data_IF_169635125910
#
_entry.id   IF_169635125910
#
_cell.length_a   1.000
_cell.length_b   1.000
_cell.length_c   1.000
_cell.angle_alpha   90.00
_cell.angle_beta   90.00
_cell.angle_gamma   90.00
#
_symmetry.space_group_name_H-M   'P 1'
#
loop_
_entity.id
_entity.type
_entity.pdbx_description
1 polymer ?
#
# COMPACT_ATOMS: atom_id res chain seq x y z
N UNK A 1 1.64 4.34 -21.47
CA UNK A 1 2.78 4.55 -20.49
C UNK A 1 3.98 3.44 -20.41
N UNK A 2 5.36 3.46 -20.09
CA UNK A 2 6.27 2.73 -20.33
C UNK A 2 5.98 2.09 -19.35
N UNK A 3 5.33 1.67 -19.37
CA UNK A 3 5.11 0.04 -18.26
C UNK A 3 5.68 -1.34 -19.03
N UNK A 4 6.94 -2.23 -18.83
CA UNK A 4 7.32 -3.17 -18.92
C UNK A 4 6.03 -4.35 -18.45
N UNK A 5 5.63 -5.07 -19.57
CA UNK A 5 4.50 -5.67 -19.69
C UNK A 5 4.91 -7.66 -19.46
N UNK A 6 6.28 -7.80 -19.58
CA UNK A 6 6.64 -9.27 -19.52
C UNK A 6 6.35 -9.90 -18.56
N UNK A 7 6.33 -9.59 -17.59
CA UNK A 7 5.22 -10.44 -16.70
C UNK A 7 4.27 -10.65 -16.05
N UNK A 8 3.18 -10.13 -17.21
CA UNK A 8 2.00 -9.97 -17.36
C UNK A 8 1.20 -11.42 -17.54
N UNK A 9 0.86 -12.28 -17.25
CA UNK A 9 0.36 -13.59 -17.36
C UNK A 9 -1.07 -13.86 -17.83
N UNK A 10 -1.41 -14.23 -18.81
CA UNK A 10 -2.70 -13.96 -19.41
C UNK A 10 -2.95 -15.11 -19.74
N UNK A 11 -4.25 -15.35 -19.10
CA UNK A 11 -5.05 -17.10 -19.37
C UNK A 11 -5.97 -16.65 -19.92
N UNK A 12 -6.14 -17.17 -21.19
CA UNK A 12 -7.42 -17.03 -22.08
C UNK A 12 -8.71 -17.81 -22.33
N UNK A 13 -8.19 -18.81 -21.41
CA UNK A 13 -9.47 -19.49 -21.12
C UNK A 13 -10.22 -19.61 -19.83
N UNK A 14 -9.71 -18.99 -19.03
CA UNK A 14 -10.18 -18.55 -17.57
C UNK A 14 -10.34 -16.81 -17.10
N UNK A 15 -11.60 -16.43 -16.23
CA UNK A 15 -12.09 -15.62 -15.96
C UNK A 15 -10.92 -14.80 -15.04
N UNK A 16 -10.61 -13.47 -15.05
CA UNK A 16 -9.86 -12.75 -14.26
C UNK A 16 -10.94 -13.12 -13.09
N UNK A 17 -9.72 -12.26 -11.73
CA UNK A 17 -9.68 -12.37 -10.48
C UNK A 17 -11.40 -10.85 -10.62
N UNK A 18 -12.22 -11.39 -9.44
CA UNK A 18 -13.85 -10.51 -9.61
C UNK A 18 -13.86 -10.03 -7.74
N UNK A 19 -14.20 -8.74 -7.64
CA UNK A 19 -14.73 -8.79 -6.59
C UNK A 19 -15.31 -7.68 -6.71
N UNK A 20 -16.87 -7.79 -5.72
CA UNK A 20 -17.63 -6.70 -5.60
C UNK A 20 -17.82 -6.35 -4.25
N UNK A 21 -18.23 -4.98 -4.26
CA UNK A 21 -18.30 -4.17 -2.68
C UNK A 21 -19.66 -3.37 -2.23
N UNK A 22 -20.10 -3.15 -1.24
CA UNK A 22 -20.88 -1.69 -1.06
C UNK A 22 -20.56 -0.95 -0.09
N UNK A 23 -19.74 0.16 -0.29
CA UNK A 23 -19.53 0.97 0.31
C UNK A 23 -20.60 1.60 1.07
N UNK A 24 -20.46 2.09 2.63
CA UNK A 24 -21.29 2.66 3.67
C UNK A 24 -21.24 3.82 3.23
N UNK A 25 -21.93 4.81 4.21
CA UNK A 25 -21.63 6.48 3.85
C UNK A 25 -20.82 6.74 4.25
N UNK A 26 -20.12 6.29 4.83
CA UNK A 26 -18.55 7.11 5.67
C UNK A 26 -17.33 6.58 4.67
N UNK A 27 -17.70 6.18 3.38
CA UNK A 27 -16.79 5.54 2.17
C UNK A 27 -15.51 5.20 2.79
N UNK A 28 -15.67 4.82 4.15
CA UNK A 28 -14.31 3.76 4.82
C UNK A 28 -14.84 2.09 4.91
N UNK A 29 -16.02 2.40 5.13
CA UNK A 29 -16.68 0.80 5.83
C UNK A 29 -16.72 0.54 4.80
N UNK A 30 -16.96 -1.03 4.15
CA UNK A 30 -17.36 -1.87 2.86
C UNK A 30 -17.60 -2.81 3.73
N UNK A 31 -18.76 -3.47 2.47
CA UNK A 31 -19.62 -4.72 2.57
C UNK A 31 -18.97 -5.92 1.55
N UNK A 32 -18.05 -6.45 1.49
CA UNK A 32 -17.94 -8.20 0.55
C UNK A 32 -18.91 -8.50 -0.01
N UNK A 33 -19.79 -8.39 -1.39
CA UNK A 33 -20.75 -8.65 -1.77
C UNK A 33 -20.12 -10.37 -2.42
N UNK A 34 -19.18 -10.05 -3.28
CA UNK A 34 -18.70 -11.43 -4.07
C UNK A 34 -17.38 -11.34 -4.30
N UNK A 35 -16.91 -12.38 -4.04
CA UNK A 35 -15.52 -12.60 -4.14
C UNK A 35 -15.05 -13.84 -5.23
N UNK A 36 -14.91 -13.56 -6.31
CA UNK A 36 -14.56 -14.74 -7.35
C UNK A 36 -12.49 -15.18 -7.33
N UNK A 37 -11.66 -15.63 -7.20
CA UNK A 37 -10.41 -15.95 -7.24
C UNK A 37 -10.50 -16.27 -8.72
N UNK A 38 -11.35 -17.00 -9.53
CA UNK A 38 -10.87 -16.71 -11.17
C UNK A 38 -9.49 -17.66 -10.98
N UNK A 39 -8.48 -17.33 -12.05
CA UNK A 39 -7.30 -17.32 -12.46
C UNK A 39 -6.15 -17.04 -11.53
N UNK A 40 -6.52 -16.04 -10.24
CA UNK A 40 -5.76 -16.22 -8.83
C UNK A 40 -5.73 -17.65 -8.12
N UNK A 41 -6.54 -18.46 -7.95
CA UNK A 41 -6.80 -19.75 -7.37
C UNK A 41 -5.84 -20.69 -7.72
N UNK A 42 -5.38 -20.69 -8.55
CA UNK A 42 -3.75 -21.07 -9.29
C UNK A 42 -2.84 -20.08 -9.81
N UNK A 43 -3.11 -19.57 -9.37
CA UNK A 43 -1.43 -18.52 -9.97
C UNK A 43 -0.56 -18.73 -9.29
N UNK A 44 0.34 -19.16 -10.02
CA UNK A 44 1.84 -19.39 -9.99
C UNK A 44 2.63 -18.46 -11.04
N UNK A 45 2.95 -16.84 -10.06
CA UNK A 45 3.70 -16.42 -10.75
C UNK A 45 5.34 -16.72 -11.57
N UNK A 46 5.55 -16.22 -12.71
CA UNK A 46 7.06 -16.30 -13.23
C UNK A 46 7.60 -15.01 -13.21
N UNK A 47 8.56 -14.83 -12.48
CA UNK A 47 9.37 -13.19 -12.72
C UNK A 47 10.03 -13.10 -13.67
N UNK A 48 10.34 -12.41 -14.92
CA UNK A 48 10.83 -12.47 -15.89
C UNK A 48 12.30 -12.18 -15.49
N UNK A 49 13.34 -12.74 -16.46
CA UNK A 49 14.86 -12.78 -16.15
C UNK A 49 14.75 -10.95 -16.51
N UNK A 50 14.07 -10.23 -16.97
CA UNK A 50 14.16 -8.58 -17.34
C UNK A 50 14.56 -7.67 -15.35
N UNK A 51 13.35 -8.74 -14.81
CA UNK A 51 12.75 -8.13 -13.60
C UNK A 51 14.07 -8.72 -12.55
N UNK A 52 14.67 -9.29 -12.71
CA UNK A 52 15.89 -9.81 -11.99
C UNK A 52 16.73 -9.39 -10.95
N UNK A 53 16.96 -7.55 -11.44
CA UNK A 53 17.61 -6.94 -10.92
C UNK A 53 17.29 -5.35 -10.37
N UNK A 54 15.92 -6.00 -10.04
CA UNK A 54 14.86 -4.68 -9.47
C UNK A 54 15.33 -4.45 -8.37
N UNK A 55 15.67 -3.05 -8.03
CA UNK A 55 16.03 -2.77 -6.56
C UNK A 55 14.75 -2.53 -5.51
N UNK A 56 13.23 -2.44 -6.12
CA UNK A 56 12.64 -2.18 -5.67
C UNK A 56 11.26 -2.93 -5.70
N UNK A 57 10.87 -3.51 -5.24
CA UNK A 57 9.61 -4.49 -5.42
C UNK A 57 8.41 -4.70 -4.38
N UNK A 58 7.50 -4.46 -5.16
CA UNK A 58 6.17 -4.36 -4.64
C UNK A 58 5.19 -4.98 -4.53
N UNK A 59 5.10 -6.36 -3.37
CA UNK A 59 4.27 -7.33 -3.39
C UNK A 59 2.50 -6.57 -3.14
N UNK A 60 1.74 -6.18 -3.86
CA UNK A 60 0.42 -5.93 -3.96
C UNK A 60 -0.46 -7.17 -3.26
N UNK A 61 -1.37 -6.44 -3.20
CA UNK A 61 -2.43 -8.05 -1.83
C UNK A 61 -2.89 -9.22 -2.76
N UNK A 62 -2.39 -10.23 -2.66
CA UNK A 62 -2.34 -11.71 -3.03
C UNK A 62 -2.40 -12.85 -1.90
N UNK A 63 -2.83 -14.18 -2.20
CA UNK A 63 -2.15 -14.99 -1.28
C UNK A 63 -0.63 -14.71 -0.86
N UNK A 64 -0.64 -14.78 0.34
CA UNK A 64 0.90 -14.61 0.88
C UNK A 64 2.18 -15.96 0.79
N UNK A 65 1.25 -17.03 -0.02
CA UNK A 65 2.28 -17.61 -0.64
C UNK A 65 2.86 -17.29 -1.85
N UNK A 66 2.29 -16.74 -2.71
CA UNK A 66 2.76 -16.34 -4.21
C UNK A 66 3.21 -15.15 -3.52
N UNK A 67 3.07 -14.53 -2.42
CA UNK A 67 3.91 -13.03 -2.65
C UNK A 67 5.57 -13.43 -2.25
N UNK A 68 5.40 -14.80 -1.32
CA UNK A 68 6.56 -15.63 -0.80
C UNK A 68 7.62 -15.76 -1.82
N UNK A 69 6.24 -16.26 -2.67
CA UNK A 69 7.17 -17.13 -4.05
C UNK A 69 8.19 -16.16 -5.19
N UNK A 70 7.00 -15.13 -5.22
CA UNK A 70 7.97 -14.24 -6.14
C UNK A 70 9.37 -13.28 -5.36
N UNK A 71 9.38 -13.21 -4.21
CA UNK A 71 10.71 -12.75 -3.57
C UNK A 71 11.93 -14.14 -3.78
N UNK A 72 11.79 -15.29 -3.82
CA UNK A 72 12.29 -16.62 -3.65
C UNK A 72 12.69 -16.56 -4.98
N UNK A 73 11.97 -16.02 -5.85
CA UNK A 73 12.70 -16.22 -7.96
C UNK A 73 13.61 -15.01 -7.83
N UNK A 74 13.98 -14.16 -6.89
CA UNK A 74 15.03 -13.08 -7.64
C UNK A 74 16.08 -13.35 -7.03
N UNK A 75 17.00 -13.59 -7.93
CA UNK A 75 18.69 -14.12 -7.96
C UNK A 75 19.46 -12.73 -7.00
N UNK A 76 18.60 -11.42 -6.99
CA UNK A 76 19.14 -10.65 -5.95
C UNK A 76 18.39 -10.13 -4.91
N UNK A 77 18.18 -10.14 -3.34
CA UNK A 77 17.25 -9.50 -3.06
C UNK A 77 16.98 -7.87 -2.79
N UNK A 78 16.34 -7.64 -3.48
CA UNK A 78 16.07 -5.81 -3.44
C UNK A 78 16.38 -5.12 -2.63
N UNK A 79 16.71 -4.19 -2.84
CA UNK A 79 17.00 -2.57 -1.85
C UNK A 79 15.84 -2.40 -0.52
N UNK A 80 14.82 -2.87 -1.05
CA UNK A 80 13.53 -2.61 -0.38
C UNK A 80 12.09 -3.64 -1.38
N UNK A 81 11.72 -4.20 -0.16
CA UNK A 81 10.46 -5.06 -0.05
C UNK A 81 9.27 -4.27 0.47
N UNK A 82 8.39 -4.33 0.12
CA UNK A 82 7.63 -3.96 0.53
C UNK A 82 6.01 -4.43 -0.02
N UNK A 83 5.26 -4.97 1.36
CA UNK A 83 4.25 -6.05 1.22
C UNK A 83 2.82 -5.16 1.21
N UNK A 84 1.58 -5.28 0.64
CA UNK A 84 0.23 -4.89 0.96
C UNK A 84 -0.52 -6.12 1.32
N UNK A 85 -1.19 -6.54 2.28
CA UNK A 85 -2.44 -7.52 2.31
C UNK A 85 -3.48 -6.85 2.50
N UNK A 86 -4.67 -7.92 3.22
CA UNK A 86 -5.77 -7.96 3.59
C UNK A 86 -6.32 -8.71 4.78
N UNK A 87 -7.35 -8.73 5.84
CA UNK A 87 -8.31 -9.32 6.42
C UNK A 87 -8.32 -10.89 6.14
N UNK A 88 -8.98 -10.79 5.15
CA UNK A 88 -8.96 -12.28 4.35
C UNK A 88 -7.82 -13.51 4.44
N UNK A 89 -6.84 -12.63 4.38
CA UNK A 89 -5.30 -13.93 4.13
C UNK A 89 -5.16 -13.89 5.88
N UNK A 90 -5.24 -12.92 6.82
CA UNK A 90 -5.32 -13.25 8.35
C UNK A 90 -6.04 -14.46 8.80
N UNK A 91 -7.44 -14.67 8.25
CA UNK A 91 -8.51 -15.67 8.68
C UNK A 91 -7.99 -16.81 8.20
N UNK A 92 -7.84 -16.99 6.90
CA UNK A 92 -6.96 -18.29 6.53
C UNK A 92 -5.90 -18.65 6.22
N UNK A 93 -5.37 -18.19 5.71
CA UNK A 93 -3.76 -18.05 5.62
C UNK A 93 -2.42 -17.55 6.80
N UNK A 94 -2.98 -17.80 7.77
CA UNK A 94 -2.31 -16.83 8.74
C UNK A 94 -0.48 -16.83 9.07
N UNK A 95 -0.45 -18.40 9.04
CA UNK A 95 1.07 -18.71 9.08
C UNK A 95 1.96 -18.48 7.87
N UNK A 96 1.43 -18.64 6.57
CA UNK A 96 2.13 -18.29 5.73
C UNK A 96 2.25 -16.60 5.19
N UNK A 97 1.23 -16.31 5.57
CA UNK A 97 1.23 -14.53 5.99
C UNK A 97 2.54 -13.93 6.79
N UNK A 98 2.78 -14.07 7.96
CA UNK A 98 3.39 -14.38 9.14
C UNK A 98 4.50 -14.42 8.40
N UNK A 99 5.45 -15.60 7.96
CA UNK A 99 6.44 -16.36 7.41
C UNK A 99 6.34 -15.14 6.15
N UNK A 100 5.56 -14.99 5.28
CA UNK A 100 5.90 -13.44 4.02
C UNK A 100 5.95 -12.10 4.64
N UNK A 101 5.35 -11.98 6.22
CA UNK A 101 5.67 -10.40 6.80
C UNK A 101 7.32 -10.43 7.14
N UNK A 102 7.90 -11.60 7.49
CA UNK A 102 9.15 -12.04 7.91
C UNK A 102 10.25 -11.51 6.49
N UNK A 103 9.54 -11.85 5.52
CA UNK A 103 10.71 -11.39 4.26
C UNK A 103 10.74 -10.00 4.03
N UNK A 104 9.86 -9.66 4.29
CA UNK A 104 9.86 -7.86 3.91
C UNK A 104 10.39 -7.00 4.68
N UNK A 105 10.68 -5.79 4.33
CA UNK A 105 11.37 -4.48 4.65
C UNK A 105 9.76 -3.42 4.94
N UNK A 106 8.82 -3.62 4.26
CA UNK A 106 7.90 -2.52 4.65
C UNK A 106 6.18 -3.36 4.90
N UNK A 107 5.56 -3.13 6.00
CA UNK A 107 4.40 -3.92 6.21
C UNK A 107 3.58 -2.91 5.91
N UNK A 108 3.12 -2.51 4.61
CA UNK A 108 0.95 -1.74 4.79
C UNK A 108 -0.04 -2.44 5.15
N UNK A 109 -0.52 -1.86 6.22
CA UNK A 109 -2.20 -2.61 6.10
C UNK A 109 -2.96 -1.26 6.25
N UNK A 110 -4.15 -1.58 7.00
CA UNK A 110 -5.25 -0.78 7.33
C UNK A 110 -5.07 -0.62 8.89
N UNK A 111 -5.86 0.40 9.30
CA UNK A 111 -6.21 0.28 11.34
C UNK A 111 -6.49 -1.49 11.56
N UNK A 112 -7.55 -1.88 10.70
CA UNK A 112 -8.44 -2.84 11.26
C UNK A 112 -7.32 -4.23 11.13
N UNK A 113 -7.20 -4.19 10.07
CA UNK A 113 -5.86 -5.39 9.56
C UNK A 113 -4.79 -4.96 10.48
N UNK A 114 -4.29 -3.91 11.28
CA UNK A 114 -3.48 -3.80 12.22
C UNK A 114 -3.82 -4.27 13.67
N UNK A 115 -5.35 -4.04 13.98
CA UNK A 115 -5.45 -4.83 14.91
C UNK A 115 -5.70 -6.42 14.96
N UNK A 116 -6.55 -6.72 14.07
CA UNK A 116 -6.64 -8.14 13.73
C UNK A 116 -5.07 -8.84 13.83
N UNK A 117 -3.88 -8.45 12.93
CA UNK A 117 -3.00 -9.02 12.96
C UNK A 117 -1.88 -8.93 14.15
N UNK A 118 -2.44 -8.28 14.83
CA UNK A 118 -1.65 -7.44 16.66
C UNK A 118 -1.98 -8.39 17.72
N UNK A 119 -3.20 -8.67 17.74
CA UNK A 119 -4.28 -8.35 18.41
C UNK A 119 -4.73 -7.69 19.80
N UNK A 120 -4.21 -5.95 19.00
CA UNK A 120 -4.02 -5.37 19.66
C UNK A 120 -4.82 -4.19 19.48
N UNK A 121 -5.89 -3.09 20.26
CA UNK A 121 -6.43 -2.30 19.81
C UNK A 121 -5.79 -0.82 19.71
N UNK A 122 -5.04 -0.53 20.27
CA UNK A 122 -3.71 0.60 20.63
C UNK A 122 -3.14 0.20 19.12
N UNK A 123 -3.17 1.07 18.24
CA UNK A 123 -2.20 1.46 17.21
C UNK A 123 -0.65 1.50 17.10
N UNK A 124 -0.55 2.03 18.57
CA UNK A 124 0.99 1.90 18.74
C UNK A 124 1.37 0.73 19.13
N UNK A 125 0.41 0.15 20.21
CA UNK A 125 1.00 -1.43 20.51
C UNK A 125 0.94 -2.37 19.53
N UNK A 126 0.26 -2.36 18.65
CA UNK A 126 -0.27 -2.99 17.37
C UNK A 126 1.45 -2.97 16.29
N UNK A 127 1.46 -1.46 16.40
CA UNK A 127 3.26 -1.56 15.61
C UNK A 127 4.47 -1.84 16.45
N UNK A 128 4.42 -1.96 17.37
CA UNK A 128 5.28 -2.89 18.34
C UNK A 128 5.30 -4.13 18.53
N UNK A 129 4.06 -4.77 18.27
CA UNK A 129 4.21 -6.35 17.98
C UNK A 129 3.93 -6.68 16.67
N UNK A 130 3.80 -5.85 15.63
CA UNK A 130 3.90 -6.18 14.01
C UNK A 130 5.54 -6.13 13.90
N UNK A 131 6.01 -4.80 14.25
CA UNK A 131 7.43 -4.69 13.50
C UNK A 131 8.42 -5.70 14.55
N UNK A 132 7.69 -6.71 15.29
CA UNK A 132 8.81 -7.47 15.61
C UNK A 132 8.40 -9.16 14.95
N UNK A 133 7.53 -9.24 14.15
CA UNK A 133 7.47 -10.20 12.83
C UNK A 133 8.60 -9.82 12.00
N UNK A 134 9.19 -8.79 11.41
CA UNK A 134 10.60 -8.68 10.80
C UNK A 134 10.00 -7.34 10.25
N UNK A 135 9.01 -6.84 9.48
CA UNK A 135 9.46 -5.54 8.88
C UNK A 135 10.54 -4.40 9.63
N UNK A 136 11.04 -3.64 8.94
CA UNK A 136 11.30 -2.48 9.53
C UNK A 136 10.72 -1.23 9.63
N UNK A 137 9.50 -0.87 8.47
CA UNK A 137 8.85 -0.11 8.49
C UNK A 137 7.12 -0.67 8.88
N UNK A 138 6.25 -0.20 9.43
CA UNK A 138 4.85 -0.06 9.54
C UNK A 138 4.46 0.67 8.91
N UNK A 139 3.58 0.71 7.86
CA UNK A 139 2.66 1.95 7.17
C UNK A 139 1.17 1.68 7.58
N UNK A 140 0.55 2.16 8.54
CA UNK A 140 -1.19 1.90 9.04
C UNK A 140 -1.80 3.27 8.12
N UNK A 141 -2.76 2.57 7.39
CA UNK A 141 -3.67 3.79 6.41
C UNK A 141 -4.81 3.78 7.24
N UNK A 142 -5.31 4.50 7.26
CA UNK A 142 -6.99 5.23 8.27
C UNK A 142 -7.36 5.75 7.25
N UNK A 143 -8.17 5.94 6.16
CA UNK A 143 -8.60 6.35 5.16
C UNK A 143 -8.70 7.68 5.22
N UNK A 144 -9.86 8.46 5.45
CA UNK A 144 -9.73 10.03 5.74
C UNK A 144 -8.85 10.78 6.72
N UNK A 145 -8.26 9.73 7.67
CA UNK A 145 -8.00 10.19 8.56
C UNK A 145 -6.54 9.98 8.62
N UNK A 146 -5.26 9.61 7.71
CA UNK A 146 -4.61 9.62 6.80
C UNK A 146 -3.82 8.41 7.36
N UNK A 147 -2.27 8.45 6.97
CA UNK A 147 -1.46 7.31 7.51
C UNK A 147 -0.48 7.40 8.59
N UNK A 148 0.02 6.50 9.11
CA UNK A 148 0.92 6.44 10.44
C UNK A 148 2.01 5.71 9.89
N UNK A 149 3.05 6.07 9.78
CA UNK A 149 4.95 5.51 9.94
C UNK A 149 5.14 4.80 10.68
N UNK A 150 5.60 3.74 11.42
CA UNK A 150 6.47 3.33 12.57
C UNK A 150 7.47 2.63 11.90
N UNK A 151 8.64 3.43 12.79
CA UNK A 151 10.29 2.70 12.32
C UNK A 151 11.10 2.96 13.61
N UNK A 152 11.04 1.53 14.73
CA UNK A 152 11.55 1.30 16.07
C UNK A 152 10.76 2.53 16.98
N UNK A 153 11.25 3.45 17.47
CA UNK A 153 10.43 4.02 18.04
C UNK A 153 10.13 5.91 17.33
N UNK A 154 10.46 5.75 16.08
CA UNK A 154 10.11 6.83 15.67
C UNK A 154 8.48 6.82 14.79
N UNK A 155 7.75 8.05 15.13
CA UNK A 155 6.21 7.73 14.66
C UNK A 155 6.40 8.92 13.50
N UNK A 156 5.39 8.82 12.21
CA UNK A 156 5.50 10.18 11.31
C UNK A 156 3.81 10.02 11.19
N UNK A 157 3.20 10.95 11.20
CA UNK A 157 1.59 11.01 10.91
C UNK A 157 1.50 11.52 9.83
N UNK A 158 0.81 11.44 8.71
CA UNK A 158 0.78 11.97 7.54
C UNK A 158 -0.97 12.33 7.54
N UNK A 159 -1.67 13.38 7.17
CA UNK A 159 -3.07 13.17 6.74
C UNK A 159 -3.33 13.29 5.92
N UNK A 160 -4.62 12.52 5.47
CA UNK A 160 -4.90 12.45 3.81
C UNK A 160 -5.74 14.21 3.85
N UNK A 161 -5.78 14.16 2.65
CA UNK A 161 -6.20 15.31 1.76
C UNK A 161 -8.01 15.48 2.66
N UNK A 162 -8.44 16.23 3.02
CA UNK A 162 -9.80 16.87 3.32
C UNK A 162 -10.79 17.18 1.64
N UNK A 163 -11.21 16.38 1.02
CA UNK A 163 -12.64 15.79 0.09
C UNK A 163 -13.37 16.30 0.01
N UNK A 164 -13.99 17.62 -0.78
CA UNK A 164 -15.72 17.59 -0.87
C UNK A 164 -16.42 16.42 -0.67
N UNK A 165 -15.93 15.78 -1.37
CA UNK A 165 -16.48 14.54 -2.40
C UNK A 165 -15.81 13.50 -2.54
N UNK A 166 -16.26 12.07 -2.60
CA UNK A 166 -15.37 11.01 -2.51
C UNK A 166 -16.10 10.23 -3.56
N UNK A 167 -15.68 9.68 -4.52
CA UNK A 167 -16.66 9.11 -5.04
C UNK A 167 -16.64 7.26 -5.19
N UNK A 168 -15.09 6.84 -5.74
CA UNK A 168 -14.75 5.44 -5.35
C UNK A 168 -13.46 5.08 -4.37
N UNK A 169 -13.73 4.76 -3.33
CA UNK A 169 -12.41 4.58 -2.80
C UNK A 169 -11.29 3.37 -3.08
N UNK A 170 -12.26 2.19 -4.15
CA UNK A 170 -11.69 0.89 -4.04
C UNK A 170 -10.43 1.72 -5.03
N UNK A 171 -9.07 1.33 -4.60
CA UNK A 171 -7.87 0.85 -5.47
C UNK A 171 -7.17 2.22 -4.59
N UNK A 172 -7.59 2.76 -3.51
CA UNK A 172 -6.86 3.95 -2.94
C UNK A 172 -5.46 3.26 -2.10
N UNK A 173 -5.57 2.05 -1.39
CA UNK A 173 -4.97 1.98 -1.04
C UNK A 173 -3.68 1.36 -2.29
N UNK A 174 -4.01 0.77 -3.24
CA UNK A 174 -2.95 0.21 -4.36
C UNK A 174 -1.98 1.48 -4.37
N UNK A 175 -3.55 2.81 -5.44
CA UNK A 175 -2.95 3.82 -5.46
C UNK A 175 -1.46 4.93 -4.85
N UNK A 176 -2.12 4.64 -3.47
CA UNK A 176 -1.00 5.31 -2.06
C UNK A 176 0.15 4.14 -1.98
N UNK A 177 0.16 2.73 -2.50
CA UNK A 177 1.30 1.70 -2.45
C UNK A 177 2.20 2.40 -3.90
N UNK A 178 1.93 2.56 -4.31
CA UNK A 178 1.76 3.14 -6.06
C UNK A 178 2.72 4.43 -6.18
N UNK A 179 2.47 5.36 -5.17
CA UNK A 179 3.00 6.53 -5.44
C UNK A 179 4.01 6.57 -4.39
N UNK A 180 4.12 5.76 -3.11
CA UNK A 180 5.08 5.47 -2.34
C UNK A 180 6.10 5.11 -2.65
N UNK A 181 6.43 3.74 -3.54
CA UNK A 181 7.09 3.21 -4.31
C UNK A 181 7.80 3.54 -5.24
N UNK A 182 6.84 4.73 -6.64
CA UNK A 182 7.08 5.42 -7.10
C UNK A 182 7.94 6.48 -6.39
N UNK A 183 8.05 6.80 -5.78
CA UNK A 183 8.90 8.02 -5.34
C UNK A 183 9.89 7.58 -4.74
N UNK A 184 10.06 6.29 -3.63
CA UNK A 184 11.20 5.57 -3.42
C UNK A 184 11.98 5.52 -4.30
N UNK A 185 11.84 4.77 -5.17
CA UNK A 185 12.13 4.41 -6.50
C UNK A 185 13.20 5.67 -7.54
N UNK A 186 12.35 6.69 -7.58
CA UNK A 186 12.41 7.35 -8.12
C UNK A 186 13.84 8.35 -7.30
N UNK A 187 13.94 8.75 -6.40
CA UNK A 187 15.27 9.33 -5.38
C UNK A 187 15.83 8.06 -5.11
N UNK A 188 16.04 6.61 -5.16
CA UNK A 188 17.09 5.79 -4.67
C UNK A 188 17.20 5.59 -3.22
N UNK A 189 16.49 6.89 -2.16
CA UNK A 189 16.89 6.83 -0.73
C UNK A 189 15.69 6.22 0.05
N UNK A 190 15.98 5.31 0.96
CA UNK A 190 15.20 4.65 2.08
C UNK A 190 15.15 4.99 3.45
N UNK A 191 15.60 6.23 3.12
CA UNK A 191 15.83 6.99 4.81
C UNK A 191 14.30 6.95 5.08
N UNK A 192 14.36 7.29 6.56
CA UNK A 192 13.14 7.22 7.27
C UNK A 192 12.37 8.61 6.88
N UNK A 193 13.37 9.80 6.73
CA UNK A 193 13.28 11.27 6.22
C UNK A 193 12.02 11.40 4.91
N UNK A 194 12.58 10.38 3.91
CA UNK A 194 12.25 10.55 2.37
C UNK A 194 11.27 9.39 2.49
N UNK A 195 11.49 8.38 3.59
CA UNK A 195 9.80 7.70 3.58
C UNK A 195 8.64 8.76 3.98
N UNK A 196 8.40 9.64 4.92
CA UNK A 196 7.87 10.57 5.09
C UNK A 196 7.20 11.17 3.98
N UNK A 197 8.36 12.13 3.17
CA UNK A 197 7.84 12.25 2.03
C UNK A 197 6.80 11.68 1.20
N UNK A 198 7.32 9.93 0.65
CA UNK A 198 7.26 9.29 0.06
C UNK A 198 5.86 8.87 0.77
N UNK A 199 5.15 8.88 2.00
CA UNK A 199 3.76 8.68 2.57
C UNK A 199 2.77 9.96 2.20
N UNK A 200 3.29 10.76 1.37
CA UNK A 200 2.93 12.35 1.57
C UNK A 200 2.42 12.16 -0.04
N UNK A 201 3.35 11.68 -0.86
CA UNK A 201 3.20 11.61 -2.33
C UNK A 201 2.07 10.45 -2.34
N UNK A 202 2.13 9.47 -1.19
CA UNK A 202 1.32 7.86 -1.69
C UNK A 202 -0.08 9.02 -1.07
N UNK A 203 -0.57 9.38 -0.33
CA UNK A 203 -1.62 10.09 0.22
C UNK A 203 -1.78 10.99 -0.96
N UNK A 204 -0.97 11.94 -1.49
CA UNK A 204 -1.64 12.61 -2.86
C UNK A 204 -2.26 11.66 -3.82
N UNK A 205 -1.44 10.54 -4.16
CA UNK A 205 -1.85 9.93 -5.35
C UNK A 205 -2.97 9.45 -5.25
N UNK A 206 -3.41 9.10 -3.50
CA UNK A 206 -4.49 8.31 -3.44
C UNK A 206 -5.99 9.27 -4.00
N UNK A 207 -5.66 10.37 -3.35
CA UNK A 207 -6.64 12.00 -3.18
C UNK A 207 -7.41 11.83 -4.60
N UNK A 208 -6.56 11.21 -5.62
CA UNK A 208 -6.91 11.46 -7.01
C UNK A 208 -7.77 10.05 -7.38
N UNK A 209 -7.15 9.00 -6.71
CA UNK A 209 -7.90 7.86 -6.93
C UNK A 209 -9.35 7.85 -6.74
N UNK A 210 -9.55 8.30 -5.30
CA UNK A 210 -11.19 8.20 -4.64
C UNK A 210 -11.74 9.44 -5.30
N UNK A 211 -11.39 10.69 -6.65
CA UNK A 211 -12.42 11.22 -7.28
C UNK A 211 -13.22 10.71 -8.30
N UNK A 212 -13.09 9.68 -9.00
CA UNK A 212 -14.00 9.04 -9.86
C UNK A 212 -13.82 7.54 -9.72
N UNK A 213 -14.58 6.92 -10.80
CA UNK A 213 -14.71 5.55 -10.51
C UNK A 213 -13.29 4.83 -11.20
N UNK A 214 -12.75 3.87 -10.57
CA UNK A 214 -11.41 2.86 -10.92
C UNK A 214 -10.30 4.05 -11.14
N UNK A 215 -9.74 3.74 -12.77
CA UNK A 215 -8.35 4.56 -12.98
C UNK A 215 -9.01 5.96 -13.58
N UNK A 216 -9.68 6.34 -13.70
CA UNK A 216 -10.14 7.47 -14.98
C UNK A 216 -9.68 8.35 -14.65
N UNK A 217 -9.33 9.10 -13.25
CA UNK A 217 -8.95 10.47 -12.78
C UNK A 217 -7.19 10.10 -12.93
N UNK A 218 -6.63 9.20 -12.64
CA UNK A 218 -5.69 8.93 -12.67
C UNK A 218 -5.11 8.75 -14.02
N UNK A 219 -5.69 7.99 -15.00
CA UNK A 219 -4.96 8.53 -16.79
C UNK A 219 -5.11 9.77 -16.71
N UNK A 220 -5.88 10.92 -16.52
CA UNK A 220 -5.98 12.06 -16.79
C UNK A 220 -4.67 12.86 -16.27
N UNK A 221 -4.57 12.79 -14.60
CA UNK A 221 -3.78 13.88 -13.98
C UNK A 221 -2.24 14.11 -15.10
N UNK A 222 -1.86 15.11 -14.68
CA UNK A 222 -0.52 15.52 -15.19
C UNK A 222 0.44 15.82 -14.27
N UNK A 223 1.66 16.24 -14.07
CA UNK A 223 2.59 16.42 -13.05
C UNK A 223 2.01 17.70 -12.69
N UNK A 224 1.91 18.58 -13.10
CA UNK A 224 1.48 20.13 -12.82
C UNK A 224 -0.29 19.89 -11.96
N UNK A 225 -0.82 19.18 -11.64
CA UNK A 225 -1.93 18.45 -11.12
C UNK A 225 -1.60 17.63 -9.53
N UNK A 226 0.25 17.32 -9.86
CA UNK A 226 0.30 15.98 -8.63
C UNK A 226 1.51 17.07 -7.51
N UNK A 227 1.95 18.28 -8.26
CA UNK A 227 2.97 19.28 -7.74
C UNK A 227 1.75 20.02 -7.29
N UNK A 228 0.61 20.55 -7.59
CA UNK A 228 -0.54 21.49 -6.71
C UNK A 228 -1.37 20.59 -6.01
N UNK A 229 -1.03 19.06 -6.09
CA UNK A 229 -2.07 18.40 -4.69
C UNK A 229 -0.97 18.01 -3.69
N UNK A 230 0.47 18.16 -3.78
CA UNK A 230 1.60 18.32 -3.01
C UNK A 230 1.73 19.38 -2.03
N UNK A 231 1.46 20.51 -3.00
CA UNK A 231 1.35 21.91 -2.32
C UNK A 231 0.15 22.08 -1.73
N UNK A 232 -0.96 21.63 -1.66
CA UNK A 232 -2.39 21.69 -0.60
C UNK A 232 -1.90 20.98 0.57
N UNK A 233 -0.93 19.75 0.85
CA UNK A 233 -0.57 19.01 1.53
C UNK A 233 0.53 19.71 2.49
N UNK A 234 1.19 20.20 2.01
CA UNK A 234 2.14 21.78 2.81
C UNK A 234 1.35 22.78 3.48
N UNK A 235 0.35 22.86 2.78
CA UNK A 235 -0.43 24.06 3.08
C UNK A 235 -0.97 23.42 4.60
N UNK A 236 -1.42 22.54 4.73
CA UNK A 236 -2.76 21.29 5.28
C UNK A 236 -2.29 21.62 6.69
N UNK A 237 -0.92 21.52 7.06
CA UNK A 237 0.11 20.96 7.90
C UNK A 237 1.08 22.11 8.33
N UNK A 238 0.85 23.33 7.19
CA UNK A 238 2.05 24.10 7.64
C UNK A 238 1.53 25.17 9.18
N UNK A 239 2.30 25.00 9.93
CA UNK A 239 1.99 26.01 11.50
C UNK A 239 2.92 26.79 12.05
N UNK A 240 3.07 27.90 12.56
CA UNK A 240 4.46 28.12 13.45
C UNK A 240 3.92 28.17 15.00
N UNK A 241 4.67 27.68 15.60
CA UNK A 241 4.72 27.60 17.32
C UNK A 241 5.85 28.50 18.07
N UNK A 242 5.43 29.37 18.64
CA UNK A 242 7.07 29.72 19.78
C UNK A 242 6.79 28.75 20.64
N UNK A 243 8.32 27.70 20.94
CA UNK A 243 8.60 27.01 22.21
C UNK A 243 8.98 28.07 23.24
N UNK A 244 7.87 28.26 24.05
CA UNK A 244 8.47 28.80 24.93
C UNK A 244 9.61 28.05 26.05
N UNK A 245 10.64 28.26 25.95
CA UNK A 245 11.75 28.33 26.96
C UNK A 245 11.94 28.27 28.31
#
# INVERSE_FOLDING_TARGET
RNVNLEGVQIKKDEKTFFWSGRYHMDMNTRDTLDTQLNVLANFEPVVPDSYQDCEFLMLGNLVPAVQASVITQLKKRPKLIVMDTMNFWMEIAMDDLKKTISMVDVLMVNDSEARQLSGDYSLVRAAATILKMGPKYLIIKKGEHGALLFHGNQVFFAPALPLEEVFDPTGAGDTFAGGFMGHLAKTGDISFENMKTAIIVGSAMASFCVERFGTERLREITKADIDSRLAEFVQLVNFDIDLVG
#
